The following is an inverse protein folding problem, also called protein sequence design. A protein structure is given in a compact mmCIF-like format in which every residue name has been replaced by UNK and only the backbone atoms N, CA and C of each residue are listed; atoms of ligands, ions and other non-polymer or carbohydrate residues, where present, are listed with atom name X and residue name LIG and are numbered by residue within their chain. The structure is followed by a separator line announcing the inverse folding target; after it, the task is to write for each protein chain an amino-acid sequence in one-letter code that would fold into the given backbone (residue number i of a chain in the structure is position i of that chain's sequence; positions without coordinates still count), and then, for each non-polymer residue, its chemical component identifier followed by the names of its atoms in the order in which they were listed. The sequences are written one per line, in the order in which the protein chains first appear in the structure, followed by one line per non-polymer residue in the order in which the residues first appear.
data_IF_994379576460
#
_entry.id   IF_994379576460
#
_cell.length_a   1.000
_cell.length_b   1.000
_cell.length_c   1.000
_cell.angle_alpha   90.00
_cell.angle_beta   90.00
_cell.angle_gamma   90.00
#
_symmetry.space_group_name_H-M   'P 1'
#
loop_
_entity.id
_entity.type
_entity.pdbx_description
1 polymer ?
#
# COMPACT_ATOMS: atom_id res chain seq x y z
N UNK A 1 14.49 -11.58 4.37
CA UNK A 1 13.09 -10.80 4.14
C UNK A 1 12.91 -11.04 2.65
N UNK A 2 11.81 -11.42 2.26
CA UNK A 2 11.43 -10.81 1.17
C UNK A 2 10.28 -9.94 0.53
N UNK A 3 10.48 -8.91 0.40
CA UNK A 3 9.78 -7.65 0.03
C UNK A 3 9.04 -7.29 -1.09
N UNK A 4 7.68 -7.04 -1.10
CA UNK A 4 7.24 -6.77 -2.73
C UNK A 4 6.90 -4.92 -2.42
N UNK A 5 7.00 -4.16 -3.49
CA UNK A 5 6.83 -2.88 -3.43
C UNK A 5 5.51 -2.60 -4.15
N UNK A 6 4.57 -1.71 -4.05
CA UNK A 6 3.05 -1.68 -4.67
C UNK A 6 3.21 0.40 -4.99
N UNK A 7 4.00 0.18 -5.99
CA UNK A 7 3.63 2.25 -5.81
C UNK A 7 3.65 2.57 -7.43
N UNK A 8 3.30 3.90 -7.39
CA UNK A 8 2.79 4.05 -8.65
C UNK A 8 3.85 4.76 -9.46
N UNK A 9 4.93 4.70 -9.31
CA UNK A 9 6.08 5.86 -10.25
C UNK A 9 7.64 4.46 -9.75
N UNK A 10 8.08 4.50 -10.94
CA UNK A 10 9.35 3.68 -10.66
C UNK A 10 10.79 4.44 -10.08
N UNK A 11 10.49 6.13 -10.02
CA UNK A 11 11.48 7.09 -8.88
C UNK A 11 11.25 6.36 -7.66
N UNK A 12 9.91 6.47 -7.28
CA UNK A 12 9.54 5.70 -5.71
C UNK A 12 9.86 4.96 -5.66
N UNK A 13 9.37 3.48 -6.20
CA UNK A 13 10.13 2.18 -6.16
C UNK A 13 11.63 2.15 -5.94
N UNK A 14 12.69 2.84 -6.80
CA UNK A 14 13.86 2.68 -6.57
C UNK A 14 14.55 3.42 -5.58
N UNK A 15 13.81 4.57 -5.23
CA UNK A 15 14.03 5.15 -3.28
C UNK A 15 13.96 4.13 -2.70
N UNK A 16 12.81 3.31 -2.04
CA UNK A 16 12.43 2.15 -1.78
C UNK A 16 13.08 1.22 -1.23
N UNK A 17 13.62 0.68 -2.60
CA UNK A 17 14.17 -0.29 -3.08
C UNK A 17 16.04 0.02 -2.60
N UNK A 18 16.53 1.07 -2.64
CA UNK A 18 17.56 1.99 -2.01
C UNK A 18 17.41 1.97 -0.39
N UNK A 19 16.34 2.04 -0.21
CA UNK A 19 16.30 2.72 1.45
C UNK A 19 16.58 0.95 2.11
N UNK A 20 15.57 0.19 1.33
CA UNK A 20 15.76 -1.35 2.14
C UNK A 20 16.72 -1.60 1.92
N UNK A 21 17.55 -1.57 0.91
CA UNK A 21 19.07 -2.19 0.89
C UNK A 21 19.99 -1.53 1.84
N UNK A 22 20.02 -0.14 1.93
CA UNK A 22 20.94 0.34 2.97
C UNK A 22 20.33 0.45 4.36
N UNK A 23 19.29 0.50 4.59
CA UNK A 23 18.80 1.15 6.15
C UNK A 23 18.90 -0.29 6.16
N UNK A 24 18.27 -1.21 6.05
CA UNK A 24 17.74 -2.58 6.83
C UNK A 24 18.33 -3.80 5.81
N UNK A 25 19.35 -3.56 5.29
CA UNK A 25 20.06 -4.75 4.40
C UNK A 25 19.06 -5.78 3.84
N UNK A 26 17.99 -5.21 3.30
CA UNK A 26 17.10 -6.26 2.08
C UNK A 26 17.40 -6.40 0.78
N UNK A 27 17.82 -7.20 0.34
CA UNK A 27 18.17 -7.06 -1.33
C UNK A 27 16.88 -8.08 -1.81
N UNK A 28 16.39 -9.30 -1.52
CA UNK A 28 15.24 -9.88 -1.98
C UNK A 28 13.82 -8.78 -2.19
N UNK A 29 13.90 -7.51 -3.22
CA UNK A 29 12.88 -7.02 -3.01
C UNK A 29 12.47 -6.95 -4.47
N UNK A 30 10.77 -7.40 -4.77
CA UNK A 30 10.13 -7.25 -6.17
C UNK A 30 9.18 -5.97 -6.19
N UNK A 31 9.24 -5.19 -7.32
CA UNK A 31 9.07 -3.89 -7.80
C UNK A 31 7.32 -4.04 -8.63
N UNK A 32 6.55 -3.56 -8.20
CA UNK A 32 5.17 -3.53 -9.18
C UNK A 32 4.75 -2.03 -9.21
N UNK A 33 4.17 -1.92 -9.85
CA UNK A 33 3.67 -0.62 -10.53
C UNK A 33 2.03 -0.80 -10.32
N UNK A 34 1.45 0.41 -9.78
CA UNK A 34 0.01 0.63 -9.65
C UNK A 34 -0.71 0.98 -11.17
N UNK A 35 -1.61 0.65 -12.12
CA UNK A 35 -2.33 0.91 -13.09
C UNK A 35 -1.69 -0.73 -13.80
N UNK A 36 -0.62 -1.36 -13.48
CA UNK A 36 -0.43 -2.30 -14.58
C UNK A 36 -0.90 -2.96 -14.17
N UNK A 37 -1.75 -4.07 -15.24
CA UNK A 37 -2.05 -5.32 -14.95
C UNK A 37 -1.42 -6.36 -15.17
N UNK A 38 -0.69 -6.90 -13.94
CA UNK A 38 0.23 -8.13 -13.54
C UNK A 38 -1.00 -8.79 -12.66
N UNK A 39 -0.95 -10.05 -13.15
CA UNK A 39 -1.65 -11.21 -12.59
C UNK A 39 -0.54 -11.78 -10.79
N UNK A 40 -1.11 -11.20 -9.83
CA UNK A 40 -0.26 -11.97 -8.82
C UNK A 40 0.25 -12.95 -8.63
N UNK A 41 1.11 -13.42 -9.57
CA UNK A 41 2.27 -14.88 -9.35
C UNK A 41 2.28 -15.65 -8.43
N UNK A 42 2.25 -16.55 -8.04
CA UNK A 42 2.87 -17.12 -6.81
C UNK A 42 3.78 -16.85 -6.38
N UNK A 43 5.03 -16.36 -6.88
CA UNK A 43 6.04 -15.86 -6.19
C UNK A 43 5.67 -14.32 -5.17
N UNK A 44 4.95 -13.56 -6.01
CA UNK A 44 4.45 -12.55 -5.43
C UNK A 44 3.67 -12.90 -4.33
N UNK A 45 3.17 -14.10 -3.91
CA UNK A 45 2.46 -14.42 -2.49
C UNK A 45 3.15 -14.69 -1.47
N UNK A 46 4.61 -15.07 -1.83
CA UNK A 46 5.59 -15.53 -1.25
C UNK A 46 6.45 -14.47 -0.16
N UNK A 47 5.98 -13.00 -0.28
CA UNK A 47 6.33 -11.96 0.49
C UNK A 47 5.69 -12.07 2.13
N UNK A 48 7.16 -11.64 2.36
CA UNK A 48 7.17 -11.59 4.01
C UNK A 48 6.45 -10.08 4.54
N UNK A 49 6.68 -9.19 3.40
CA UNK A 49 6.37 -7.77 3.70
C UNK A 49 5.79 -6.96 2.25
N UNK A 50 4.66 -6.30 2.36
CA UNK A 50 3.96 -5.52 1.61
C UNK A 50 4.47 -3.64 1.93
N UNK A 51 5.05 -3.24 0.96
CA UNK A 51 5.03 -1.30 1.21
C UNK A 51 4.44 -1.00 0.11
N UNK A 52 2.84 -0.76 -0.07
CA UNK A 52 2.17 -0.34 -0.73
C UNK A 52 1.88 1.14 -0.73
N UNK A 53 1.47 1.95 -1.91
CA UNK A 53 0.79 2.87 -1.93
C UNK A 53 -0.54 2.78 -1.97
N UNK A 54 -1.26 3.10 -1.11
CA UNK A 54 -2.83 3.40 -0.99
C UNK A 54 -3.53 3.66 -2.15
N UNK A 55 -3.37 4.97 -3.05
CA UNK A 55 -3.77 5.48 -3.97
C UNK A 55 -2.85 5.13 -5.71
N UNK A 56 -3.54 5.48 -6.30
CA UNK A 56 -2.76 5.72 -8.01
C UNK A 56 -2.34 6.85 -7.81
N UNK A 57 -0.99 7.52 -8.14
CA UNK A 57 -0.64 8.77 -8.15
C UNK A 57 -1.29 9.63 -9.19
N UNK A 58 -1.68 9.40 -10.72
CA UNK A 58 -2.11 9.83 -11.51
C UNK A 58 -3.68 9.55 -11.79
N UNK A 59 -4.03 8.97 -10.25
CA UNK A 59 -5.72 8.93 -10.43
C UNK A 59 -6.30 8.72 -8.53
N UNK A 60 -5.72 10.33 -8.12
CA UNK A 60 -5.95 10.26 -6.62
C UNK A 60 -7.32 9.66 -6.44
N UNK A 61 -8.68 9.46 -6.96
CA UNK A 61 -9.87 8.70 -6.56
C UNK A 61 -9.61 7.26 -6.92
N UNK A 62 -8.55 6.60 -6.92
CA UNK A 62 -8.37 5.17 -7.23
C UNK A 62 -7.48 4.77 -6.58
N UNK A 63 -8.43 3.99 -5.55
CA UNK A 63 -7.90 3.43 -4.58
C UNK A 63 -7.22 2.02 -4.59
N UNK A 64 -6.38 2.03 -5.49
CA UNK A 64 -5.50 0.59 -6.16
C UNK A 64 -5.32 -0.08 -5.11
N UNK A 65 -4.19 0.68 -4.83
CA UNK A 65 -3.41 -0.06 -3.65
C UNK A 65 -3.85 -0.51 -2.48
N UNK A 66 -5.06 0.22 -1.88
CA UNK A 66 -5.95 0.10 -0.52
C UNK A 66 -6.47 -1.59 -1.29
N UNK A 67 -7.05 -1.18 -2.17
CA UNK A 67 -7.62 -2.73 -2.50
C UNK A 67 -7.38 -3.76 -2.52
N UNK A 68 -5.70 -3.66 -3.12
CA UNK A 68 -4.76 -4.56 -3.22
C UNK A 68 -4.20 -5.32 -2.19
N UNK A 69 -3.97 -4.53 -0.92
CA UNK A 69 -3.54 -4.73 0.81
C UNK A 69 -4.77 -5.34 1.06
N UNK A 70 -6.10 -5.02 0.87
CA UNK A 70 -7.55 -5.62 1.55
C UNK A 70 -7.52 -7.47 1.82
N UNK A 71 -6.88 -7.31 -0.06
CA UNK A 71 -6.87 -8.88 -0.92
C UNK A 71 -6.02 -9.74 0.14
N UNK A 72 -4.82 -9.29 0.36
CA UNK A 72 -3.84 -9.46 1.13
C UNK A 72 -3.99 -9.36 2.92
N UNK A 73 -5.00 -8.80 3.31
CA UNK A 73 -5.64 -8.96 4.68
C UNK A 73 -5.47 -10.52 5.61
N UNK A 74 -4.87 -10.75 6.56
CA UNK A 74 -4.66 -12.08 6.99
C UNK A 74 -3.57 -12.86 6.47
N UNK A 75 -2.82 -12.48 5.42
CA UNK A 75 -1.79 -13.04 4.97
C UNK A 75 -0.18 -12.71 4.87
N UNK A 76 -0.07 -11.45 4.99
CA UNK A 76 1.10 -10.79 5.10
C UNK A 76 1.22 -10.02 5.68
N UNK A 77 2.51 -9.62 6.50
CA UNK A 77 2.38 -8.02 6.86
C UNK A 77 2.77 -7.13 6.04
N UNK A 78 1.94 -5.77 5.94
CA UNK A 78 1.59 -4.88 5.09
C UNK A 78 2.27 -3.35 5.54
N UNK A 79 2.75 -2.61 4.98
CA UNK A 79 2.91 -1.07 5.38
C UNK A 79 2.31 -0.52 4.20
N UNK A 80 0.40 0.56 4.17
CA UNK A 80 0.05 1.33 3.50
C UNK A 80 0.10 2.27 3.84
N UNK A 81 0.71 3.30 2.44
CA UNK A 81 1.27 4.67 2.15
C UNK A 81 0.39 5.74 1.73
N UNK A 82 -0.12 6.71 2.56
CA UNK A 82 -0.93 7.53 2.00
C UNK A 82 -0.28 8.57 1.56
N UNK A 83 -0.61 9.41 0.56
CA UNK A 83 0.41 10.30 0.45
C UNK A 83 -0.39 11.83 0.70
N UNK A 84 -1.87 11.99 1.40
CA UNK A 84 -2.50 12.75 1.63
C UNK A 84 -4.13 11.77 2.31
N UNK A 85 -4.21 12.32 3.36
CA UNK A 85 -5.37 11.78 3.80
C UNK A 85 -6.73 12.93 3.85
N UNK A 86 -7.64 12.43 4.24
CA UNK A 86 -9.16 13.68 4.30
C UNK A 86 -8.63 14.12 5.93
N UNK A 87 -9.01 15.00 6.16
CA UNK A 87 -9.73 15.75 7.26
C UNK A 87 -10.32 14.78 8.34
N UNK A 88 -9.53 14.68 9.55
CA UNK A 88 -10.61 14.04 10.74
C UNK A 88 -9.76 12.64 10.49
N UNK A 89 -9.05 11.97 9.60
CA UNK A 89 -8.29 11.08 9.14
C UNK A 89 -7.35 10.47 9.86
N UNK A 90 -6.70 9.45 10.90
CA UNK A 90 -5.55 8.85 11.44
C UNK A 90 -4.28 9.15 10.72
N UNK A 91 -3.56 10.32 10.37
CA UNK A 91 -2.59 10.31 10.62
C UNK A 91 -1.30 8.88 10.21
N UNK A 92 -1.69 8.15 10.87
CA UNK A 92 -1.06 6.74 11.03
C UNK A 92 -1.86 6.01 12.19
N UNK A 93 -1.33 4.67 11.97
CA UNK A 93 -2.07 3.58 13.14
C UNK A 93 -0.80 1.79 12.11
N UNK A 94 -0.92 1.00 12.99
CA UNK A 94 -0.03 0.34 13.03
C UNK A 94 0.70 -0.38 11.54
N UNK A 95 0.17 -0.55 10.71
CA UNK A 95 0.37 -0.72 9.08
C UNK A 95 -0.12 0.17 8.12
N UNK A 96 -0.51 1.57 8.55
CA UNK A 96 -0.38 2.42 7.67
C UNK A 96 0.01 3.62 8.35
N UNK A 97 0.38 4.80 7.44
CA UNK A 97 1.05 6.12 7.44
C UNK A 97 0.96 7.24 6.09
N UNK A 98 0.34 8.07 6.98
CA UNK A 98 0.99 9.69 5.74
C UNK A 98 2.39 9.27 5.63
N UNK A 99 2.79 9.47 3.78
CA UNK A 99 4.07 9.38 3.82
C UNK A 99 4.77 10.60 4.30
N UNK A 100 4.22 11.99 4.27
CA UNK A 100 4.59 13.17 4.85
C UNK A 100 5.02 13.43 6.11
N UNK A 101 4.13 12.93 6.53
CA UNK A 101 4.41 13.70 8.20
C UNK A 101 4.82 12.48 9.60
N UNK A 102 5.58 11.81 8.86
CA UNK A 102 6.16 10.34 9.19
C UNK A 102 7.63 9.56 9.25
N UNK A 103 8.38 9.30 9.87
CA UNK A 103 9.73 8.61 9.72
C UNK A 103 9.58 7.51 9.15
N UNK A 104 9.50 7.27 8.35
CA UNK A 104 9.38 6.28 7.54
C UNK A 104 10.27 5.15 8.12
N UNK A 105 11.43 5.15 8.37
CA UNK A 105 12.08 4.03 9.01
C UNK A 105 11.97 3.44 10.41
N UNK A 106 11.62 4.19 10.90
CA UNK A 106 10.63 3.95 12.20
C UNK A 106 9.07 3.08 11.51
N UNK A 107 8.44 3.58 10.92
CA UNK A 107 7.14 2.94 10.53
C UNK A 107 7.64 1.61 9.62
N UNK A 108 8.66 1.62 8.89
CA UNK A 108 8.87 0.24 8.25
C UNK A 108 9.06 -0.60 9.41
N UNK A 109 9.50 -0.24 10.41
CA UNK A 109 10.49 -1.11 11.53
C UNK A 109 8.91 -2.01 12.44
N UNK A 110 8.38 -0.94 12.45
CA UNK A 110 6.90 -1.29 13.51
C UNK A 110 6.00 -1.59 12.39
N UNK A 111 5.86 -2.10 11.25
CA UNK A 111 4.96 -2.91 10.65
C UNK A 111 5.87 -3.93 10.33
N UNK A 112 6.59 -4.43 10.16
CA UNK A 112 7.95 -5.42 9.99
C UNK A 112 7.95 -6.21 11.73
N UNK A 113 7.52 -5.33 12.98
CA UNK A 113 7.64 -6.38 13.56
C UNK A 113 6.03 -6.62 14.00
N UNK A 114 5.50 -5.54 13.51
CA UNK A 114 3.72 -6.11 14.07
C UNK A 114 3.20 -7.42 13.86
N UNK A 115 1.78 -6.98 13.74
CA UNK A 115 1.08 -7.99 13.42
C UNK A 115 0.72 -7.89 12.12
N UNK A 116 -0.06 -8.99 11.35
CA UNK A 116 -0.90 -8.86 10.27
C UNK A 116 -2.00 -8.49 10.32
N UNK A 117 -2.23 -7.49 9.49
CA UNK A 117 -3.33 -7.06 9.51
C UNK A 117 -4.55 -7.53 8.94
N UNK A 118 -5.67 -7.61 9.86
CA UNK A 118 -6.68 -8.47 9.56
C UNK A 118 -7.96 -7.59 8.71
N UNK A 119 -8.83 -8.21 8.11
CA UNK A 119 -9.83 -7.51 7.18
C UNK A 119 -10.54 -6.32 8.29
N UNK A 120 -10.81 -7.09 9.03
CA UNK A 120 -11.45 -5.72 10.17
C UNK A 120 -10.49 -4.21 10.59
N UNK A 121 -9.01 -4.41 10.21
CA UNK A 121 -8.69 -3.40 10.33
C UNK A 121 -8.92 -2.74 9.43
N UNK A 122 -8.81 -3.12 8.37
CA UNK A 122 -9.09 -2.11 6.66
C UNK A 122 -10.73 -2.16 6.97
N UNK A 123 -11.65 -2.89 7.31
CA UNK A 123 -12.78 -2.78 7.34
C UNK A 123 -12.96 -0.92 8.36
N UNK A 124 -12.53 -0.70 9.12
CA UNK A 124 -12.14 0.08 9.81
C UNK A 124 -12.05 1.87 9.24
N UNK A 125 -10.90 1.01 8.35
CA UNK A 125 -10.46 2.40 7.57
C UNK A 125 -11.39 3.18 6.57
N UNK A 126 -12.03 1.77 5.76
CA UNK A 126 -13.21 1.74 4.93
C UNK A 126 -14.52 2.98 6.15
N UNK A 127 -14.95 2.64 6.94
CA UNK A 127 -15.56 3.32 7.54
C UNK A 127 -15.33 4.71 8.08
N UNK A 128 -13.80 4.92 8.20
CA UNK A 128 -13.39 6.23 8.33
C UNK A 128 -13.66 7.41 7.18
N UNK A 129 -12.79 6.21 6.01
CA UNK A 129 -13.24 6.86 4.43
C UNK A 129 -13.50 5.83 3.52
N UNK A 130 -14.96 6.41 3.72
CA UNK A 130 -15.64 4.97 2.59
C UNK A 130 -15.26 4.65 1.12
N UNK A 131 -14.72 6.26 0.41
CA UNK A 131 -13.69 5.74 -0.98
C UNK A 131 -12.92 5.19 -1.46
N UNK A 132 -12.17 4.65 -0.05
CA UNK A 132 -11.16 3.25 -0.11
C UNK A 132 -11.64 2.20 -0.63
N UNK A 133 -12.86 1.32 -0.60
CA UNK A 133 -13.83 0.55 -1.49
C UNK A 133 -14.33 0.79 -2.83
N UNK A 134 -14.25 2.42 -3.03
CA UNK A 134 -14.61 2.23 -4.19
C UNK A 134 -14.32 2.31 -5.57
N UNK A 135 -14.92 1.45 -6.32
CA UNK A 135 -14.24 0.80 -7.92
C UNK A 135 -14.08 2.30 -8.44
N UNK A 136 -12.96 2.33 -9.72
CA UNK A 136 -12.88 3.47 -10.01
C UNK A 136 -14.44 4.01 -10.72
N UNK A 137 -15.22 4.77 -10.40
CA UNK A 137 -16.16 5.26 -11.68
C UNK A 137 -15.84 4.78 -12.80
N UNK A 138 -17.09 4.02 -13.14
CA UNK A 138 -16.90 3.42 -14.60
C UNK A 138 -17.58 4.85 -15.14
N UNK A 139 -16.78 5.38 -16.04
CA UNK A 139 -16.99 6.81 -17.15
C UNK A 139 -17.30 6.27 -18.36
N UNK A 140 -18.28 4.92 -18.27
CA UNK A 140 -18.92 4.56 -19.12
C UNK A 140 -20.26 5.54 -18.88
N UNK A 141 -20.35 6.24 -19.52
CA UNK A 141 -21.06 7.15 -20.22
C UNK A 141 -22.24 6.97 -20.57
N UNK A 142 -23.63 6.86 -20.03
CA UNK A 142 -25.04 6.24 -20.10
C UNK A 142 -25.04 8.35 -21.43
N UNK A 143 -24.51 7.70 -22.35
CA UNK A 143 -25.38 8.33 -23.79
C UNK A 143 -26.05 7.27 -24.17
N UNK A 144 -27.61 7.29 -23.45
CA UNK A 144 -28.69 7.28 -23.92
C UNK A 144 -29.70 8.33 -24.51
#
# INVERSE_FOLDING_TARGET
MRVNILVGTEELAQAFKRLLRYVFDIDKVNVLLLGQTKALSQKLLQADFWLIEAFHPFEPNNPEGFRTAYKLAGKTKILLLFLSTPEGFPKEGQFWCNLLDHNLVEKIKKATNGSIPKKEDFEYLIQLWPTLINDPKSYHQHHK
#
